data_IF_143815863960
#
_entry.id   IF_143815863960
#
_cell.length_a   1.000
_cell.length_b   1.000
_cell.length_c   1.000
_cell.angle_alpha   90.00
_cell.angle_beta   90.00
_cell.angle_gamma   90.00
#
_symmetry.space_group_name_H-M   'P 1'
#
loop_
_entity.id
_entity.type
_entity.pdbx_description
1 polymer ?
#
# COMPACT_ATOMS: atom_id res chain seq x y z
N UNK A 1 -10.41 1.14 0.34
CA UNK A 1 -10.21 2.53 0.44
C UNK A 1 -8.84 2.00 1.25
N UNK A 2 -7.71 3.02 0.98
CA UNK A 2 -6.76 3.29 1.75
C UNK A 2 -7.32 4.82 2.43
N UNK A 3 -7.72 4.75 3.40
CA UNK A 3 -8.00 6.58 4.41
C UNK A 3 -6.16 6.95 4.91
N UNK A 4 -6.04 7.47 3.05
CA UNK A 4 -4.72 7.82 3.22
C UNK A 4 -4.07 8.18 4.06
N UNK A 5 -2.85 8.21 4.57
CA UNK A 5 -1.83 8.24 5.39
C UNK A 5 -1.45 9.75 5.41
N UNK A 6 -2.06 10.63 3.84
CA UNK A 6 -2.30 11.65 3.61
C UNK A 6 -3.51 12.52 4.34
N UNK A 7 -4.28 12.34 5.26
CA UNK A 7 -5.30 12.65 5.30
C UNK A 7 -5.19 13.33 7.08
N UNK A 8 -5.08 14.04 6.91
CA UNK A 8 -5.19 15.06 8.12
C UNK A 8 -6.63 14.81 9.06
N UNK A 9 -7.72 15.11 8.59
CA UNK A 9 -8.55 14.81 9.07
C UNK A 9 -9.93 14.16 8.08
N UNK A 10 -10.49 13.42 9.15
CA UNK A 10 -12.08 12.66 9.04
C UNK A 10 -13.24 13.45 8.79
N UNK A 11 -14.32 13.47 8.37
CA UNK A 11 -15.41 13.89 8.46
C UNK A 11 -16.74 13.26 8.59
N UNK A 12 -18.01 13.04 9.14
CA UNK A 12 -18.91 12.15 8.56
C UNK A 12 -20.06 12.82 8.56
N UNK A 13 -20.78 12.94 7.16
CA UNK A 13 -22.19 13.66 7.21
C UNK A 13 -23.26 11.84 6.87
N UNK A 14 -24.19 11.97 7.56
CA UNK A 14 -24.95 10.56 7.04
C UNK A 14 -23.73 9.55 6.97
N UNK A 15 -24.20 8.69 6.03
CA UNK A 15 -23.80 7.61 5.14
C UNK A 15 -22.22 8.25 4.32
N UNK A 16 -21.82 9.37 4.21
CA UNK A 16 -20.85 10.01 2.81
C UNK A 16 -19.29 10.05 3.97
N UNK A 17 -18.67 9.55 3.55
CA UNK A 17 -17.16 10.27 4.47
C UNK A 17 -16.13 10.98 3.56
N UNK A 18 -15.92 12.34 4.16
CA UNK A 18 -14.94 13.27 3.36
C UNK A 18 -13.38 13.32 4.46
N UNK A 19 -12.81 13.40 3.61
CA UNK A 19 -11.58 13.97 4.37
C UNK A 19 -10.80 14.49 4.03
N UNK A 20 -9.91 15.42 4.68
CA UNK A 20 -8.84 16.40 4.17
C UNK A 20 -7.30 16.40 4.17
N UNK A 21 -7.07 16.21 3.34
CA UNK A 21 -5.59 16.43 2.41
C UNK A 21 -4.89 17.33 3.28
N UNK A 22 -3.94 17.39 3.38
CA UNK A 22 -2.51 18.15 3.82
C UNK A 22 -2.76 19.25 3.17
N UNK A 23 -2.92 19.60 1.71
CA UNK A 23 -3.43 20.79 0.83
C UNK A 23 -4.47 21.10 1.25
N UNK A 24 -5.05 21.02 1.98
CA UNK A 24 -6.32 22.28 2.37
C UNK A 24 -7.60 22.04 1.68
N UNK A 25 -7.81 20.87 1.21
CA UNK A 25 -9.32 21.23 1.13
C UNK A 25 -9.98 19.45 1.19
N UNK A 26 -11.85 19.50 1.43
CA UNK A 26 -12.39 18.27 1.84
C UNK A 26 -12.87 18.04 0.34
N UNK A 27 -12.78 16.38 0.55
CA UNK A 27 -12.87 15.79 -0.71
C UNK A 27 -13.64 14.64 -0.12
N UNK A 28 -15.23 14.35 -0.87
CA UNK A 28 -15.80 13.05 -0.20
C UNK A 28 -15.05 11.54 -0.91
N UNK A 29 -15.35 11.02 0.13
CA UNK A 29 -14.15 9.63 -0.23
C UNK A 29 -14.98 8.03 -0.79
N UNK A 30 -16.74 8.55 -0.07
CA UNK A 30 -17.64 7.36 -0.74
C UNK A 30 -19.00 7.22 0.50
N UNK A 31 -19.33 6.93 0.21
CA UNK A 31 -21.22 6.66 0.89
C UNK A 31 -20.43 4.96 1.53
N UNK A 32 -21.20 4.52 2.91
CA UNK A 32 -21.34 3.56 3.66
C UNK A 32 -19.53 3.50 4.06
N UNK A 33 -19.14 4.40 4.51
CA UNK A 33 -17.66 4.27 5.26
C UNK A 33 -17.79 4.50 6.42
N UNK A 34 -17.32 3.09 7.19
CA UNK A 34 -17.72 3.57 8.56
C UNK A 34 -16.48 4.22 9.31
N UNK A 35 -16.77 4.35 10.78
CA UNK A 35 -15.27 4.97 11.40
C UNK A 35 -14.29 3.76 11.66
N UNK A 36 -14.77 2.75 11.66
CA UNK A 36 -13.66 1.37 11.70
C UNK A 36 -12.82 1.21 10.43
N UNK A 37 -13.17 1.53 9.18
CA UNK A 37 -12.81 1.32 8.13
C UNK A 37 -11.83 2.81 7.46
N UNK A 38 -11.64 3.63 8.65
CA UNK A 38 -10.66 4.70 9.11
C UNK A 38 -9.46 4.38 10.05
N UNK A 39 -8.22 4.99 9.61
CA UNK A 39 -6.61 4.74 10.40
C UNK A 39 -6.27 6.13 10.83
N UNK A 40 -6.03 6.44 11.79
CA UNK A 40 -4.95 7.44 11.49
C UNK A 40 -3.68 6.91 11.12
N UNK A 41 -2.86 7.77 10.37
CA UNK A 41 -1.71 7.16 10.09
C UNK A 41 -0.79 6.91 10.99
N UNK A 42 -0.31 5.69 10.61
CA UNK A 42 0.78 4.82 11.59
C UNK A 42 1.93 5.65 12.25
N UNK A 43 2.83 6.32 11.18
CA UNK A 43 3.93 6.89 10.87
C UNK A 43 3.85 8.60 10.58
N UNK A 44 4.45 9.63 11.38
CA UNK A 44 4.76 10.81 11.08
C UNK A 44 5.30 11.09 9.97
N UNK A 45 5.87 9.99 8.37
CA UNK A 45 6.46 9.98 7.41
C UNK A 45 5.67 11.38 6.93
N UNK A 46 6.24 12.74 6.00
CA UNK A 46 5.46 13.21 5.15
C UNK A 46 4.97 12.72 4.05
N UNK A 47 4.46 12.93 2.91
CA UNK A 47 3.54 12.67 2.17
C UNK A 47 4.79 11.96 0.57
N UNK A 48 5.93 13.00 0.59
CA UNK A 48 6.65 12.82 -0.23
C UNK A 48 8.17 12.16 0.05
N UNK A 49 8.15 11.98 1.49
CA UNK A 49 9.21 11.27 1.84
C UNK A 49 9.12 9.55 1.74
N UNK A 50 10.16 9.13 1.38
CA UNK A 50 10.56 7.61 1.26
C UNK A 50 10.30 7.09 2.74
N UNK A 51 9.97 6.55 3.35
CA UNK A 51 10.01 6.12 4.89
C UNK A 51 11.23 5.17 4.74
N UNK A 52 11.88 5.54 6.21
CA UNK A 52 13.20 4.63 6.10
C UNK A 52 13.06 3.33 6.80
N UNK A 53 13.00 2.17 6.20
CA UNK A 53 12.36 0.60 6.81
C UNK A 53 13.92 0.60 7.79
N UNK A 54 13.45 0.43 8.87
CA UNK A 54 14.50 -0.74 9.59
C UNK A 54 14.43 -2.00 9.81
N UNK A 55 13.38 -2.69 9.09
CA UNK A 55 13.44 -3.75 9.18
C UNK A 55 13.44 -4.41 8.09
N UNK A 56 13.88 -4.26 6.56
CA UNK A 56 14.42 -5.19 5.90
C UNK A 56 15.14 -6.46 5.99
N UNK A 57 15.96 -6.05 6.00
CA UNK A 57 17.33 -7.39 6.79
C UNK A 57 16.32 -8.75 7.86
N UNK A 58 15.07 -8.16 8.07
CA UNK A 58 13.85 -9.28 9.09
C UNK A 58 13.37 -9.40 8.51
N UNK A 59 12.53 -9.27 7.47
CA UNK A 59 11.38 -9.73 6.78
C UNK A 59 11.65 -10.81 6.18
N UNK A 60 10.70 -11.26 6.40
CA UNK A 60 10.58 -13.40 5.96
C UNK A 60 8.63 -13.49 5.56
N UNK A 61 9.02 -14.49 5.16
CA UNK A 61 7.67 -15.21 4.16
C UNK A 61 6.81 -15.19 4.95
N UNK A 62 5.51 -14.48 4.68
CA UNK A 62 4.48 -14.58 5.88
C UNK A 62 4.02 -13.49 6.83
N UNK A 63 5.41 -12.58 7.16
CA UNK A 63 5.58 -11.38 7.55
C UNK A 63 4.39 -10.18 6.91
N UNK A 64 3.64 -9.98 7.36
CA UNK A 64 2.72 -8.76 7.11
C UNK A 64 3.41 -7.00 7.55
N UNK A 65 3.05 -6.31 5.74
CA UNK A 65 3.74 -5.08 6.00
C UNK A 65 2.66 -4.02 5.47
N UNK A 66 2.84 -2.06 5.48
CA UNK A 66 2.30 -1.76 4.98
C UNK A 66 3.55 -1.32 3.82
N UNK A 67 3.41 -0.66 2.82
CA UNK A 67 4.58 -0.48 1.60
C UNK A 67 4.10 1.03 0.84
N UNK A 68 4.53 1.87 1.31
CA UNK A 68 4.42 2.82 0.03
C UNK A 68 4.40 3.32 -0.86
N UNK A 69 3.22 3.22 -2.02
CA UNK A 69 3.29 3.52 -3.32
C UNK A 69 2.72 4.71 -3.93
N UNK A 70 3.63 4.86 -5.12
CA UNK A 70 2.33 6.41 -5.75
C UNK A 70 2.34 5.88 -7.26
N UNK A 71 1.55 6.43 -8.09
CA UNK A 71 1.76 6.42 -9.56
C UNK A 71 2.68 6.98 -10.56
N UNK A 72 3.19 7.96 -9.72
CA UNK A 72 4.33 9.04 -10.28
C UNK A 72 4.84 10.21 -9.27
N UNK A 73 6.27 10.16 -9.98
CA UNK A 73 6.78 10.99 -8.77
C UNK A 73 6.67 12.30 -8.28
N UNK A 74 5.38 13.33 -8.74
CA UNK A 74 5.00 14.29 -8.27
C UNK A 74 3.42 13.81 -7.16
N UNK A 75 3.10 12.60 -7.30
CA UNK A 75 2.01 12.14 -6.99
C UNK A 75 2.60 12.17 -5.25
N UNK A 76 1.56 11.94 -4.20
CA UNK A 76 2.15 11.72 -2.69
C UNK A 76 2.18 10.47 -2.60
N UNK A 77 2.89 9.43 -1.72
CA UNK A 77 2.78 8.23 -1.55
C UNK A 77 2.18 7.87 -0.28
N UNK A 78 0.96 6.69 -1.11
CA UNK A 78 -0.28 6.27 -0.33
C UNK A 78 0.46 4.99 0.50
N UNK A 79 0.11 4.64 1.25
CA UNK A 79 0.35 3.41 2.21
C UNK A 79 -0.49 1.66 1.56
N UNK A 80 -0.01 0.61 1.33
CA UNK A 80 -0.62 -0.17 0.82
C UNK A 80 -0.14 -1.44 1.79
N UNK A 81 -0.96 -2.12 1.96
CA UNK A 81 -0.83 -3.36 2.65
C UNK A 81 -0.56 -4.76 1.62
N UNK A 82 0.60 -5.56 2.17
CA UNK A 82 0.81 -6.64 1.93
C UNK A 82 1.79 -7.12 2.66
N UNK A 83 1.48 -8.62 1.89
CA UNK A 83 2.18 -9.44 2.87
C UNK A 83 3.61 -10.09 2.19
N UNK A 84 4.58 -10.81 2.93
CA UNK A 84 5.77 -11.22 2.13
C UNK A 84 5.85 -12.50 1.71
N UNK A 85 5.96 -12.75 0.39
CA UNK A 85 5.49 -14.29 -0.39
C UNK A 85 7.72 -14.83 -0.03
N UNK A 86 7.27 -16.21 -0.68
CA UNK A 86 8.17 -16.70 -1.00
C UNK A 86 8.52 -16.27 -2.33
N UNK A 87 9.67 -16.52 -2.76
CA UNK A 87 10.69 -16.62 -4.14
C UNK A 87 10.17 -17.83 -4.68
N UNK A 88 10.19 -17.39 -6.04
CA UNK A 88 9.13 -18.28 -6.85
C UNK A 88 10.36 -19.73 -6.91
N UNK A 89 11.52 -19.72 -6.88
CA UNK A 89 12.53 -21.12 -6.45
C UNK A 89 12.59 -21.37 -5.19
N UNK A 90 11.98 -21.28 -4.87
CA UNK A 90 11.46 -21.58 -2.63
C UNK A 90 11.41 -22.65 -2.72
N UNK A 91 12.26 -24.00 -1.93
CA UNK A 91 11.54 -25.19 -1.25
C UNK A 91 10.78 -24.71 -0.02
N UNK A 92 9.55 -25.12 0.29
CA UNK A 92 9.13 -25.01 1.64
C UNK A 92 9.67 -25.47 2.59
N UNK A 93 9.89 -26.77 2.17
CA UNK A 93 11.10 -27.78 3.42
C UNK A 93 12.16 -27.28 4.00
N UNK A 94 13.17 -26.15 3.33
CA UNK A 94 14.42 -25.71 3.86
C UNK A 94 14.16 -24.18 3.03
N UNK A 95 13.59 -23.35 3.34
CA UNK A 95 13.66 -22.15 3.19
C UNK A 95 14.63 -21.09 3.59
N UNK A 96 15.11 -20.49 2.82
CA UNK A 96 15.97 -19.45 2.71
C UNK A 96 15.65 -17.70 2.36
N UNK A 97 14.57 -17.76 1.97
CA UNK A 97 13.67 -16.41 1.38
C UNK A 97 14.39 -15.18 2.35
N UNK A 98 14.48 -15.06 3.38
CA UNK A 98 14.41 -13.90 4.81
C UNK A 98 16.29 -13.62 4.24
N UNK A 99 16.97 -14.47 3.69
CA UNK A 99 18.58 -14.12 3.41
C UNK A 99 18.53 -13.65 1.76
N UNK A 100 18.07 -13.50 1.17
CA UNK A 100 17.81 -13.22 0.06
C UNK A 100 17.39 -12.05 -0.08
N UNK A 101 18.56 -11.34 -0.97
CA UNK A 101 18.45 -9.99 -1.56
C UNK A 101 16.83 -9.60 -2.33
N UNK A 102 15.98 -10.82 -2.75
CA UNK A 102 15.27 -10.27 -3.71
C UNK A 102 14.12 -10.22 -2.85
N UNK A 103 13.05 -9.46 -2.36
CA UNK A 103 12.01 -9.42 -1.68
C UNK A 103 11.02 -9.52 -2.43
N UNK A 104 10.10 -10.68 -2.35
CA UNK A 104 8.84 -11.00 -3.16
C UNK A 104 7.71 -9.64 -1.68
N UNK A 105 7.07 -9.30 -3.06
CA UNK A 105 5.97 -8.82 -2.05
C UNK A 105 4.10 -9.00 -2.45
N UNK A 106 3.72 -9.38 -1.72
CA UNK A 106 2.64 -10.25 -2.47
C UNK A 106 1.13 -9.14 -1.81
N UNK A 107 0.58 -8.62 -3.11
CA UNK A 107 -0.64 -8.06 -2.68
C UNK A 107 -1.59 -8.93 -2.64
N UNK A 108 -2.71 -9.82 -1.89
CA UNK A 108 -3.37 -10.98 -1.93
C UNK A 108 -4.52 -10.76 -1.95
N UNK A 109 -4.64 -9.75 -2.18
CA UNK A 109 -5.91 -8.67 -2.38
C UNK A 109 -6.44 -8.67 -4.30
N UNK A 110 -5.44 -8.97 -4.97
CA UNK A 110 -5.49 -9.50 -6.09
C UNK A 110 -5.46 -10.71 -6.77
N UNK A 111 -6.48 -10.88 -7.43
CA UNK A 111 -6.28 -12.55 -8.13
C UNK A 111 -5.02 -12.97 -8.28
N UNK A 112 -4.82 -13.98 -7.96
CA UNK A 112 -3.37 -14.65 -8.51
C UNK A 112 -3.09 -15.02 -9.74
N UNK A 113 -4.18 -14.86 -10.47
CA UNK A 113 -3.66 -14.25 -12.20
C UNK A 113 -3.37 -12.97 -11.99
N UNK A 114 -3.53 -12.20 -11.46
CA UNK A 114 -2.73 -11.09 -11.58
C UNK A 114 -1.69 -10.47 -11.71
N UNK A 115 -1.03 -9.61 -12.79
CA UNK A 115 0.62 -9.66 -12.86
C UNK A 115 0.83 -8.20 -11.76
N UNK A 116 -0.40 -7.41 -10.78
CA UNK A 116 -0.03 -6.85 -10.25
C UNK A 116 -0.34 -7.20 -8.77
N UNK A 117 -0.31 -8.74 -8.58
CA UNK A 117 -0.30 -9.21 -7.13
C UNK A 117 0.96 -9.75 -6.84
N UNK A 118 2.03 -9.88 -6.93
CA UNK A 118 3.27 -10.07 -6.77
C UNK A 118 4.60 -8.98 -7.82
N UNK A 119 5.50 -8.19 -6.65
CA UNK A 119 6.53 -7.61 -7.19
C UNK A 119 7.54 -8.32 -6.50
N UNK A 120 8.75 -7.98 -7.08
CA UNK A 120 10.13 -8.14 -6.76
C UNK A 120 10.54 -6.66 -6.75
N UNK A 121 11.17 -6.93 -5.12
CA UNK A 121 11.96 -5.50 -4.45
C UNK A 121 13.16 -6.05 -4.29
N UNK A 122 14.26 -5.17 -3.96
CA UNK A 122 15.73 -5.64 -3.38
C UNK A 122 15.45 -4.61 -1.99
N UNK A 123 16.09 -5.90 -1.15
CA UNK A 123 16.02 -5.66 0.44
C UNK A 123 17.41 -4.65 0.47
N UNK A 124 18.49 -4.48 -0.51
CA UNK A 124 19.61 -3.42 -0.01
C UNK A 124 19.03 -2.26 -0.46
N UNK A 125 18.24 -2.04 -1.24
CA UNK A 125 17.92 -0.59 -1.60
C UNK A 125 16.94 0.49 -0.48
N UNK A 126 17.27 0.98 0.09
CA UNK A 126 16.25 1.77 1.05
C UNK A 126 15.25 3.00 -0.32
N UNK A 127 15.62 2.90 -1.26
CA UNK A 127 15.75 4.07 -1.92
C UNK A 127 13.95 3.73 -2.94
N UNK A 128 13.76 4.46 -3.62
CA UNK A 128 12.34 4.09 -4.43
C UNK A 128 12.23 3.40 -5.45
N UNK A 129 11.63 2.30 -5.39
CA UNK A 129 11.83 1.23 -6.92
C UNK A 129 10.24 1.55 -7.68
N UNK A 130 10.62 1.01 -8.91
CA UNK A 130 9.23 0.76 -9.67
C UNK A 130 9.46 1.99 -10.76
N UNK A 131 8.86 1.69 -11.70
CA UNK A 131 8.24 2.10 -12.82
C UNK A 131 7.26 2.55 -13.13
N UNK A 132 6.98 3.49 -14.14
CA UNK A 132 5.72 4.12 -14.85
C UNK A 132 4.20 3.85 -15.19
N UNK A 133 4.85 2.16 -14.74
CA UNK A 133 3.22 1.48 -15.63
C UNK A 133 3.00 0.49 -14.26
N UNK A 134 3.63 0.25 -13.39
CA UNK A 134 3.84 -0.08 -11.62
C UNK A 134 3.31 0.76 -10.63
N UNK A 135 3.86 1.79 -10.54
CA UNK A 135 4.25 2.47 -10.39
C UNK A 135 5.45 2.59 -8.84
N UNK A 136 5.56 3.64 -8.51
CA UNK A 136 6.71 3.46 -7.43
C UNK A 136 6.52 3.06 -6.15
N UNK A 137 7.71 1.84 -5.40
CA UNK A 137 7.26 1.81 -4.18
C UNK A 137 8.45 2.15 -3.04
N UNK A 138 8.41 2.83 -2.22
CA UNK A 138 8.59 3.31 -1.27
C UNK A 138 9.32 2.52 0.11
N UNK A 139 9.43 3.34 0.85
CA UNK A 139 9.34 2.43 2.39
C UNK A 139 8.43 1.51 2.58
N UNK A 140 8.75 0.45 3.28
CA UNK A 140 8.22 -0.94 3.86
C UNK A 140 8.49 -0.35 5.42
N UNK A 141 7.45 -1.13 6.13
CA UNK A 141 6.79 -0.76 7.84
C UNK A 141 6.39 -2.10 7.97
N UNK A 142 6.98 -3.00 9.04
CA UNK A 142 6.35 -4.29 9.47
C UNK A 142 5.14 -4.16 10.21
N UNK A 143 4.21 -4.91 9.82
CA UNK A 143 3.09 -4.90 10.72
C UNK A 143 3.31 -5.96 11.83
N UNK A 144 3.20 -5.70 12.99
CA UNK A 144 3.06 -6.87 14.71
C UNK A 144 2.29 -6.59 15.09
N UNK A 145 0.87 -5.71 15.29
CA UNK A 145 -0.20 -5.78 15.66
C UNK A 145 -1.36 -6.12 15.39
N UNK A 146 -2.27 -7.58 15.88
CA UNK A 146 -2.92 -8.63 15.32
C UNK A 146 -4.04 -7.72 15.12
N UNK A 147 -4.72 -6.51 15.47
CA UNK A 147 -5.80 -6.01 15.25
C UNK A 147 -5.64 -4.80 14.45
N UNK A 148 -4.43 -4.87 14.07
CA UNK A 148 -3.92 -3.64 12.77
C UNK A 148 -3.95 -4.77 11.30
N UNK A 149 -3.71 -5.82 11.59
CA UNK A 149 -3.79 -6.31 10.32
C UNK A 149 -5.01 -7.40 10.12
N UNK A 150 -5.92 -7.55 11.09
CA UNK A 150 -7.04 -7.67 10.95
C UNK A 150 -8.26 -6.70 10.41
N UNK A 151 -7.98 -5.15 10.91
CA UNK A 151 -8.66 -4.81 10.28
C UNK A 151 -8.31 -4.47 8.65
N UNK A 152 -6.58 -4.57 8.58
CA UNK A 152 -5.98 -4.64 7.42
C UNK A 152 -7.25 -5.53 6.36
N UNK A 153 -7.31 -6.80 6.48
CA UNK A 153 -8.20 -7.76 5.64
C UNK A 153 -9.53 -7.50 6.01
N UNK A 154 -10.03 -7.04 6.75
CA UNK A 154 -11.57 -6.47 6.97
C UNK A 154 -11.37 -5.80 5.35
N UNK A 155 -10.94 -4.79 5.03
CA UNK A 155 -10.65 -3.61 4.07
C UNK A 155 -10.72 -4.49 2.88
N UNK A 156 -10.33 -5.64 2.60
CA UNK A 156 -9.37 -6.03 1.20
C UNK A 156 -10.74 -6.05 -0.02
N UNK A 157 -12.16 -6.26 0.16
CA UNK A 157 -13.13 -6.60 -0.72
C UNK A 157 -13.22 -4.75 -1.17
N UNK A 158 -13.02 -3.71 -0.39
CA UNK A 158 -13.31 -2.39 -0.96
C UNK A 158 -11.64 -1.63 -1.69
N UNK A 159 -10.52 -2.73 -1.49
CA UNK A 159 -9.72 -2.24 -2.59
C UNK A 159 -9.38 -2.33 -4.02
N UNK A 160 -9.28 -3.84 -4.22
CA UNK A 160 -10.45 -4.28 -5.46
C UNK A 160 -11.48 -3.26 -6.25
N UNK A 161 -12.23 -2.74 -5.55
CA UNK A 161 -13.41 -2.28 -6.42
C UNK A 161 -12.81 -1.00 -6.58
N UNK A 162 -11.64 -0.16 -5.89
CA UNK A 162 -11.08 0.99 -6.03
C UNK A 162 -10.47 0.95 -7.20
N UNK A 163 -9.73 0.04 -7.13
CA UNK A 163 -8.51 -0.31 -7.96
C UNK A 163 -9.11 -0.12 -10.02
N UNK A 164 -10.66 -0.35 -10.07
CA UNK A 164 -10.90 -0.15 -11.29
C UNK A 164 -11.37 0.97 -11.41
N UNK A 165 -11.49 1.95 -10.26
CA UNK A 165 -12.52 3.10 -10.74
C UNK A 165 -11.10 4.41 -10.70
N UNK A 166 -9.40 3.98 -9.76
CA UNK A 166 -8.65 4.71 -9.75
C UNK A 166 -7.76 4.50 -11.39
N UNK A 167 -7.73 3.51 -11.90
CA UNK A 167 -7.34 3.32 -12.76
C UNK A 167 -8.08 3.67 -14.26
N UNK A 168 -9.41 3.97 -14.01
CA UNK A 168 -10.24 4.78 -14.86
C UNK A 168 -9.77 6.45 -14.88
N UNK A 169 -9.56 6.72 -13.66
CA UNK A 169 -9.09 8.44 -13.04
C UNK A 169 -7.59 8.50 -13.38
N UNK A 170 -6.95 7.78 -13.60
CA UNK A 170 -5.39 7.82 -14.06
C UNK A 170 -5.37 7.96 -15.55
N UNK A 171 -6.12 6.75 -15.60
CA UNK A 171 -5.84 6.73 -17.64
C UNK A 171 -6.53 8.35 -18.20
N UNK A 172 -7.24 8.62 -17.59
CA UNK A 172 -7.93 9.97 -18.17
C UNK A 172 -6.95 10.90 -17.83
N UNK A 173 -6.20 11.65 -17.13
CA UNK A 173 -4.79 12.60 -17.08
C UNK A 173 -3.80 11.96 -18.04
N UNK A 174 -3.90 11.01 -18.49
CA UNK A 174 -2.62 10.92 -19.53
C UNK A 174 -3.15 10.68 -20.83
N UNK A 175 -4.49 11.38 -21.93
CA UNK A 175 -4.72 11.86 -23.06
C UNK A 175 -4.69 13.32 -23.04
N UNK A 176 -3.80 13.81 -23.01
CA UNK A 176 -3.58 15.29 -23.23
C UNK A 176 -1.53 15.58 -24.08
N UNK A 177 -1.54 14.49 -25.02
CA UNK A 177 -1.14 16.30 -25.99
C UNK A 177 -1.21 14.64 -27.23
#
# INVERSE_FOLDING_TARGET
MNLSALAKEFYFVKDLCYVRYQNGGWRCLGKNIEWDMVRAPSVDTPPYVVHLSHCLDTLKPEDHIEIQWRPNTQSPYDWWYAVIGHLDSCNKNCCQCEYNDTLIVEFRQYPEISNMRRIKLCRKTNEEEGHRIGGYYGGIRKLQNHNEIETWKKLFPLQIQVLTSKQSCYMHDYKLT
#
